data_IF_293696158849
#
_entry.id   IF_293696158849
#
_cell.length_a   1.000
_cell.length_b   1.000
_cell.length_c   1.000
_cell.angle_alpha   90.00
_cell.angle_beta   90.00
_cell.angle_gamma   90.00
#
_symmetry.space_group_name_H-M   'P 1'
#
loop_
_entity.id
_entity.type
_entity.pdbx_description
1 polymer ?
#
# COMPACT_ATOMS: atom_id res chain seq x y z
N UNK A 1 12.95 41.49 -40.98
CA UNK A 1 13.46 40.97 -39.08
C UNK A 1 12.82 40.25 -38.59
N UNK A 2 11.43 40.68 -38.02
CA UNK A 2 10.32 40.44 -37.20
C UNK A 2 9.83 39.15 -37.21
N UNK A 3 9.87 38.63 -38.60
CA UNK A 3 9.07 37.63 -39.50
C UNK A 3 9.63 36.38 -38.75
N UNK A 4 10.80 36.22 -39.20
CA UNK A 4 12.06 34.68 -38.65
C UNK A 4 11.21 34.20 -37.31
N UNK A 5 11.36 35.31 -36.86
CA UNK A 5 11.34 35.21 -34.55
C UNK A 5 9.65 34.83 -34.58
N UNK A 6 8.57 35.18 -35.11
CA UNK A 6 7.26 34.64 -35.24
C UNK A 6 7.24 33.27 -35.52
N UNK A 7 8.16 32.87 -36.88
CA UNK A 7 7.83 31.18 -36.93
C UNK A 7 8.90 30.77 -36.14
N UNK A 8 9.85 30.73 -35.66
CA UNK A 8 9.97 30.37 -34.07
C UNK A 8 9.43 30.39 -33.28
N UNK A 9 8.75 31.23 -32.48
CA UNK A 9 7.52 30.84 -31.95
C UNK A 9 6.56 30.06 -31.97
N UNK A 10 5.87 30.20 -32.65
CA UNK A 10 5.27 29.28 -33.16
C UNK A 10 5.32 27.73 -33.60
N UNK A 11 6.42 27.65 -33.84
CA UNK A 11 6.83 26.05 -34.24
C UNK A 11 7.10 25.68 -32.71
N UNK A 12 7.56 26.14 -31.82
CA UNK A 12 7.62 26.13 -30.10
C UNK A 12 6.29 25.85 -29.40
N UNK A 13 5.36 26.60 -29.90
CA UNK A 13 4.26 26.56 -29.29
C UNK A 13 3.71 25.04 -29.68
N UNK A 14 3.73 24.56 -30.69
CA UNK A 14 3.52 23.65 -31.53
C UNK A 14 3.58 22.45 -30.98
N UNK A 15 5.22 22.28 -30.90
CA UNK A 15 5.87 21.35 -30.56
C UNK A 15 5.45 21.45 -28.91
N UNK A 16 5.43 22.12 -28.16
CA UNK A 16 5.11 22.03 -26.65
C UNK A 16 3.58 21.56 -26.60
N UNK A 17 2.49 22.19 -27.42
CA UNK A 17 1.21 21.29 -27.38
C UNK A 17 1.05 20.24 -27.63
N UNK A 18 2.02 19.53 -28.76
CA UNK A 18 2.14 18.25 -29.04
C UNK A 18 2.93 17.50 -28.04
N UNK A 19 3.96 17.86 -27.52
CA UNK A 19 4.38 17.21 -26.37
C UNK A 19 4.00 17.13 -25.12
N UNK A 20 2.34 18.30 -24.86
CA UNK A 20 1.53 17.95 -24.23
C UNK A 20 0.42 16.91 -24.06
N UNK A 21 -0.06 17.14 -24.99
CA UNK A 21 -0.75 15.75 -26.11
C UNK A 21 -0.31 14.11 -26.03
N UNK A 22 1.41 13.86 -26.44
CA UNK A 22 1.69 12.97 -26.21
C UNK A 22 2.04 12.42 -24.65
N UNK A 23 1.78 13.66 -23.44
CA UNK A 23 2.02 13.11 -22.50
C UNK A 23 0.58 12.55 -22.38
N UNK A 24 -0.17 11.64 -22.58
CA UNK A 24 -0.71 10.65 -22.02
C UNK A 24 -0.33 9.76 -21.11
N UNK A 25 -0.12 10.25 -19.97
CA UNK A 25 -0.71 9.32 -18.48
C UNK A 25 -1.52 8.49 -18.65
N UNK A 26 -1.23 7.27 -18.94
CA UNK A 26 -2.43 5.95 -18.89
C UNK A 26 -2.92 6.64 -17.38
N UNK A 27 -4.07 6.84 -17.00
CA UNK A 27 -4.74 6.81 -16.13
C UNK A 27 -5.00 5.39 -15.74
N UNK A 28 -3.78 4.40 -15.00
CA UNK A 28 -4.15 3.08 -14.13
C UNK A 28 -4.86 3.60 -13.13
N UNK A 29 -6.03 3.39 -13.29
CA UNK A 29 -7.20 3.34 -12.45
C UNK A 29 -7.53 1.92 -11.75
N UNK A 30 -6.61 1.62 -10.77
CA UNK A 30 -6.61 0.22 -9.67
C UNK A 30 -7.56 0.07 -9.12
N UNK A 31 -8.51 -0.96 -9.04
CA UNK A 31 -9.91 -0.65 -8.35
C UNK A 31 -9.07 -1.21 -6.48
N UNK A 32 -7.96 -1.75 -5.97
CA UNK A 32 -7.40 -2.42 -5.13
C UNK A 32 -5.86 -2.67 -5.06
N UNK A 33 -5.21 -2.89 -4.03
CA UNK A 33 -3.93 -3.54 -3.83
C UNK A 33 -4.16 -4.31 -2.67
N UNK A 34 -3.36 -5.20 -3.16
CA UNK A 34 -3.16 -6.41 -2.16
C UNK A 34 -1.21 -6.25 -1.78
N UNK A 35 -0.65 -6.05 -0.80
CA UNK A 35 0.41 -6.23 0.08
C UNK A 35 1.21 -7.20 0.83
N UNK A 36 2.08 -8.07 0.11
CA UNK A 36 2.62 -8.99 0.71
C UNK A 36 3.83 -8.60 1.27
N UNK A 37 4.53 -8.90 2.54
CA UNK A 37 6.02 -8.87 2.70
C UNK A 37 6.42 -8.98 4.75
N UNK A 38 7.91 -8.49 4.16
CA UNK A 38 8.15 -8.29 5.77
C UNK A 38 7.84 -7.12 6.45
N UNK A 39 8.75 -6.55 7.73
CA UNK A 39 9.02 -5.53 8.30
C UNK A 39 8.66 -3.62 7.16
N UNK A 40 9.40 -4.01 5.92
CA UNK A 40 9.50 -3.17 5.12
C UNK A 40 8.25 -2.43 5.17
N UNK A 41 6.62 -3.27 5.44
CA UNK A 41 5.76 -2.94 4.54
C UNK A 41 4.29 -3.47 5.51
N UNK A 42 4.84 -3.66 6.41
CA UNK A 42 3.68 -4.36 7.99
C UNK A 42 3.14 -2.95 8.41
N UNK A 43 1.98 -2.94 8.10
CA UNK A 43 1.07 -1.94 8.96
C UNK A 43 0.61 -2.24 10.22
N UNK A 44 0.88 -3.04 10.41
CA UNK A 44 0.46 -3.90 12.28
C UNK A 44 0.00 -5.18 11.66
N UNK A 45 0.56 -6.37 11.30
CA UNK A 45 -0.43 -7.33 11.04
C UNK A 45 0.95 -8.69 11.83
N UNK A 46 2.08 -8.23 12.38
CA UNK A 46 2.53 -8.80 13.68
C UNK A 46 2.08 -8.67 15.11
N UNK A 47 1.75 -7.26 14.66
CA UNK A 47 1.12 -6.98 16.25
C UNK A 47 -0.21 -7.27 16.59
N UNK A 48 -1.24 -7.16 15.47
CA UNK A 48 -2.22 -7.84 16.00
C UNK A 48 -2.22 -9.52 15.66
N UNK A 49 -1.42 -9.73 14.89
CA UNK A 49 -1.66 -11.61 15.05
C UNK A 49 -0.82 -12.20 16.50
N UNK A 50 0.01 -11.55 16.96
CA UNK A 50 0.82 -11.64 17.92
C UNK A 50 0.21 -11.11 19.65
N UNK A 51 -0.69 -9.76 19.78
CA UNK A 51 -1.37 -9.52 20.61
C UNK A 51 -0.42 -8.67 21.42
N UNK A 52 0.51 -7.47 20.51
CA UNK A 52 1.21 -6.70 21.54
C UNK A 52 1.40 -5.13 20.91
N UNK A 53 2.04 -4.53 21.53
CA UNK A 53 1.75 -3.30 20.78
C UNK A 53 2.94 -2.44 20.34
N UNK A 54 3.06 -2.13 19.23
CA UNK A 54 4.41 -1.14 18.99
C UNK A 54 4.27 0.09 19.39
N UNK A 55 5.04 0.36 20.84
CA UNK A 55 5.25 1.41 21.18
C UNK A 55 6.49 2.43 20.57
N UNK A 56 6.44 3.45 20.66
CA UNK A 56 7.47 4.80 20.73
C UNK A 56 8.88 4.18 20.06
N UNK A 57 9.89 4.61 19.32
CA UNK A 57 8.97 5.40 18.99
C UNK A 57 7.90 5.29 17.04
N UNK A 58 7.72 4.16 17.24
CA UNK A 58 7.29 3.74 15.92
C UNK A 58 5.79 4.38 15.53
N UNK A 59 5.41 5.01 14.77
CA UNK A 59 4.30 6.07 14.20
C UNK A 59 5.08 7.89 14.09
N UNK A 60 5.93 8.19 15.36
CA UNK A 60 5.91 9.34 16.14
C UNK A 60 6.07 10.84 15.01
N UNK A 61 6.85 10.42 14.02
CA UNK A 61 7.11 11.67 12.95
C UNK A 61 5.80 12.06 11.92
N UNK A 62 5.10 11.40 11.34
CA UNK A 62 4.11 11.38 10.63
C UNK A 62 2.20 10.77 11.22
N UNK A 63 2.69 9.81 12.01
CA UNK A 63 1.24 9.77 12.44
C UNK A 63 0.41 10.36 13.48
N UNK A 64 1.83 11.22 14.50
CA UNK A 64 1.46 11.64 16.26
C UNK A 64 0.84 10.84 16.44
N UNK A 65 0.54 9.22 16.86
CA UNK A 65 -0.08 7.95 17.42
C UNK A 65 0.97 7.13 18.70
N UNK A 66 0.50 6.99 18.96
CA UNK A 66 1.29 6.11 20.41
C UNK A 66 1.56 4.96 20.04
N UNK A 67 0.91 4.63 18.50
CA UNK A 67 1.57 3.16 18.61
C UNK A 67 0.30 3.23 17.02
N UNK A 68 1.60 2.45 15.76
CA UNK A 68 0.86 2.36 14.57
C UNK A 68 1.05 0.64 13.92
N UNK A 69 1.27 0.18 14.96
CA UNK A 69 1.84 -1.41 13.95
C UNK A 69 2.96 -1.36 13.61
N UNK A 70 3.50 0.05 12.84
CA UNK A 70 4.59 0.11 11.73
C UNK A 70 6.04 -0.22 12.35
N UNK A 71 7.04 -1.09 11.93
CA UNK A 71 8.69 -0.86 12.14
C UNK A 71 9.13 0.22 11.86
N UNK A 72 8.44 1.31 11.45
CA UNK A 72 8.67 2.91 11.14
C UNK A 72 8.25 3.70 12.15
N UNK A 73 9.00 5.13 12.43
CA UNK A 73 8.80 6.48 12.98
C UNK A 73 7.86 7.12 12.14
N UNK A 74 7.85 6.80 10.73
CA UNK A 74 6.51 7.33 9.75
C UNK A 74 6.25 6.23 9.01
N UNK A 75 5.68 7.02 7.51
CA UNK A 75 5.13 6.32 6.82
C UNK A 75 6.56 5.09 5.83
N UNK A 76 5.42 3.84 5.31
CA UNK A 76 6.93 2.55 4.79
C UNK A 76 6.39 3.45 3.62
N UNK A 77 7.34 2.34 2.63
CA UNK A 77 7.46 2.66 0.97
C UNK A 77 6.26 2.28 0.70
N UNK A 78 5.36 1.21 1.18
CA UNK A 78 4.04 1.36 0.67
C UNK A 78 2.94 2.23 0.85
N UNK A 79 2.99 3.37 2.14
CA UNK A 79 2.11 4.11 1.96
C UNK A 79 2.73 5.32 1.10
N UNK A 80 3.97 5.68 0.55
CA UNK A 80 4.35 6.81 -0.41
C UNK A 80 3.77 5.68 -1.74
N UNK A 81 4.17 4.72 -2.06
CA UNK A 81 3.11 4.01 -3.24
C UNK A 81 1.76 4.09 -3.24
N UNK A 82 0.73 4.41 -1.91
CA UNK A 82 -0.82 4.19 -2.07
C UNK A 82 -1.24 5.97 -2.21
N UNK A 83 -0.05 6.32 -2.09
CA UNK A 83 -0.15 8.36 -1.59
C UNK A 83 -0.02 8.38 -3.61
N UNK A 84 1.22 8.06 -3.85
CA UNK A 84 1.17 8.36 -5.27
C UNK A 84 -0.23 7.84 -6.40
N UNK A 85 -0.81 6.87 -6.01
CA UNK A 85 -1.62 6.41 -6.55
C UNK A 85 -3.07 6.96 -6.32
N UNK A 86 -3.11 7.77 -5.61
CA UNK A 86 -4.23 8.79 -5.09
C UNK A 86 -5.16 7.28 -3.89
N UNK A 87 -4.40 6.75 -3.38
CA UNK A 87 -5.30 5.40 -2.76
C UNK A 87 -5.05 5.96 -0.90
N UNK A 88 -6.14 5.49 -0.31
CA UNK A 88 -5.95 5.38 1.13
C UNK A 88 -4.75 4.44 1.13
N UNK A 89 -4.17 4.02 2.56
CA UNK A 89 -3.67 3.67 3.31
C UNK A 89 -3.78 2.39 3.30
N UNK A 90 -3.26 1.10 3.45
CA UNK A 90 -3.36 -0.16 3.71
C UNK A 90 -3.57 -0.71 5.35
N UNK A 91 -4.76 -1.21 4.89
CA UNK A 91 -4.95 -1.35 6.28
C UNK A 91 -4.55 -2.97 6.63
N UNK A 92 -3.74 -3.86 7.47
CA UNK A 92 -3.39 -5.07 8.20
C UNK A 92 -4.49 -5.92 8.54
N UNK A 93 -4.05 -6.95 7.60
CA UNK A 93 -5.50 -8.44 7.61
C UNK A 93 -5.66 -8.60 9.01
N UNK A 94 -5.08 -8.82 10.25
CA UNK A 94 -5.53 -9.48 11.29
C UNK A 94 -5.94 -8.23 12.27
N UNK A 95 -5.71 -6.82 11.88
CA UNK A 95 -6.01 -5.64 12.75
C UNK A 95 -7.89 -5.65 12.27
N UNK A 96 -8.66 -6.24 13.18
CA UNK A 96 -9.99 -6.43 12.99
C UNK A 96 -10.85 -5.27 13.97
N UNK A 97 -10.61 -4.31 14.43
CA UNK A 97 -11.18 -3.87 15.48
C UNK A 97 -11.26 -2.00 14.73
N UNK A 98 -12.46 -1.52 14.21
CA UNK A 98 -12.81 -0.25 14.38
C UNK A 98 -12.50 0.09 12.88
N UNK A 99 -11.62 1.08 12.29
CA UNK A 99 -11.65 1.28 10.92
C UNK A 99 -11.21 1.00 9.97
N UNK A 100 -10.74 -0.75 9.71
CA UNK A 100 -10.29 -1.10 8.48
C UNK A 100 -11.38 -1.27 7.69
N UNK A 101 -11.03 -0.31 6.77
CA UNK A 101 -11.87 -0.81 5.11
C UNK A 101 -11.04 -1.09 4.69
N UNK A 102 -11.34 -1.96 4.12
CA UNK A 102 -10.45 -3.33 2.73
C UNK A 102 -10.92 -3.23 1.62
N UNK A 103 -11.94 -1.81 0.59
CA UNK A 103 -12.43 -2.01 -0.39
C UNK A 103 -11.65 -1.50 -1.02
N UNK A 104 -10.54 -0.90 -0.58
CA UNK A 104 -9.09 -0.41 -2.01
C UNK A 104 -8.09 -1.37 -1.82
N UNK A 105 -8.10 -2.46 -1.07
CA UNK A 105 -6.88 -3.36 -0.84
C UNK A 105 -6.75 -3.89 0.72
N UNK A 106 -6.12 -4.58 1.25
CA UNK A 106 -5.31 -5.25 2.01
C UNK A 106 -3.89 -5.22 2.64
N UNK A 107 -3.66 -5.64 3.39
CA UNK A 107 -1.83 -5.58 3.96
C UNK A 107 -1.85 -7.22 4.86
N UNK A 108 -0.92 -8.16 4.12
CA UNK A 108 -0.65 -9.08 4.61
C UNK A 108 0.70 -9.19 5.18
N UNK A 109 1.78 -8.44 5.02
CA UNK A 109 2.90 -8.23 5.26
C UNK A 109 2.87 -8.43 7.23
N UNK A 110 3.62 -9.18 7.27
CA UNK A 110 3.93 -9.48 9.10
C UNK A 110 5.29 -9.35 9.07
N UNK A 111 6.10 -8.47 9.94
CA UNK A 111 7.57 -7.96 10.50
C UNK A 111 7.99 -9.28 10.79
N UNK A 112 9.31 -9.67 10.33
CA UNK A 112 10.27 -10.94 10.52
C UNK A 112 9.59 -11.97 9.98
N UNK A 113 8.68 -11.81 8.91
CA UNK A 113 8.25 -12.93 8.12
C UNK A 113 9.06 -13.42 6.89
N UNK A 114 9.55 -14.35 6.44
CA UNK A 114 10.59 -15.05 5.60
C UNK A 114 9.11 -15.91 4.63
N UNK A 115 10.32 -16.00 3.35
CA UNK A 115 9.36 -16.87 2.37
C UNK A 115 9.09 -18.55 2.59
N UNK A 116 10.00 -18.71 3.20
CA UNK A 116 10.22 -19.98 3.90
C UNK A 116 8.97 -20.48 4.92
N UNK A 117 8.12 -21.82 5.28
CA UNK A 117 7.56 -21.63 6.20
C UNK A 117 8.10 -21.57 7.76
N UNK A 118 7.46 -21.17 8.84
CA UNK A 118 8.07 -20.62 10.00
C UNK A 118 8.03 -22.17 10.60
N UNK A 119 9.15 -22.26 11.74
CA UNK A 119 9.83 -23.19 12.62
C UNK A 119 9.68 -22.33 14.06
N UNK A 120 9.78 -23.45 15.15
CA UNK A 120 10.08 -22.85 16.52
C UNK A 120 10.85 -22.15 16.86
N UNK A 121 11.87 -21.81 16.16
CA UNK A 121 12.80 -20.60 16.01
C UNK A 121 12.38 -19.28 15.34
N UNK A 122 11.41 -19.49 14.25
CA UNK A 122 10.98 -18.06 13.90
C UNK A 122 10.45 -16.98 14.47
N UNK A 123 10.89 -15.85 14.59
CA UNK A 123 10.20 -14.24 15.06
C UNK A 123 8.88 -14.53 14.47
N UNK A 124 8.16 -14.49 13.41
CA UNK A 124 7.35 -14.44 12.69
C UNK A 124 6.62 -15.80 12.43
N UNK A 125 5.37 -16.48 12.66
CA UNK A 125 4.77 -17.45 12.24
C UNK A 125 4.02 -17.36 10.98
N UNK A 126 3.89 -15.91 10.66
CA UNK A 126 2.83 -15.46 9.14
C UNK A 126 4.38 -15.47 7.87
N UNK A 127 4.75 -16.72 7.39
CA UNK A 127 5.74 -16.89 6.55
C UNK A 127 4.85 -16.45 4.62
N UNK A 128 5.30 -16.62 4.10
CA UNK A 128 5.16 -15.99 2.95
C UNK A 128 3.60 -16.74 2.40
N UNK A 129 4.23 -18.39 2.36
CA UNK A 129 3.05 -18.67 2.04
C UNK A 129 1.49 -18.77 3.06
N UNK A 130 2.04 -18.38 4.72
CA UNK A 130 0.77 -17.91 5.40
C UNK A 130 -0.21 -16.77 5.04
N UNK A 131 0.77 -15.50 4.64
CA UNK A 131 0.40 -14.54 3.51
C UNK A 131 -0.62 -14.89 2.43
N UNK A 132 -0.25 -15.31 2.05
CA UNK A 132 -0.67 -16.03 0.57
C UNK A 132 -1.98 -16.77 0.48
N UNK A 133 -2.15 -17.60 2.00
CA UNK A 133 -3.16 -18.62 2.14
C UNK A 133 -4.43 -16.99 2.86
N UNK A 134 -3.82 -16.30 3.76
CA UNK A 134 -4.46 -15.13 4.10
C UNK A 134 -5.58 -14.12 3.18
N UNK A 135 -4.96 -13.80 2.29
CA UNK A 135 -5.25 -13.41 1.09
C UNK A 135 -6.29 -14.47 0.13
N UNK A 136 -6.06 -15.70 0.53
CA UNK A 136 -6.92 -16.45 -0.62
C UNK A 136 -8.20 -16.60 0.27
N UNK A 137 -7.96 -16.95 1.51
CA UNK A 137 -9.37 -16.68 2.01
C UNK A 137 -10.11 -15.20 2.18
N UNK A 138 -9.31 -14.42 2.60
CA UNK A 138 -9.72 -13.18 2.20
C UNK A 138 -10.83 -12.76 1.41
N UNK A 139 -10.15 -12.96 -0.14
CA UNK A 139 -10.65 -12.97 -1.20
C UNK A 139 -11.90 -13.67 -1.22
N UNK A 140 -12.08 -14.99 -0.86
CA UNK A 140 -13.10 -16.05 -0.91
C UNK A 140 -14.40 -15.39 0.32
N UNK A 141 -13.77 -14.76 1.35
CA UNK A 141 -14.81 -13.90 2.36
C UNK A 141 -15.37 -13.07 1.72
N UNK A 142 -14.48 -11.88 1.27
CA UNK A 142 -15.48 -10.46 0.15
C UNK A 142 -16.32 -11.32 -0.70
N UNK A 143 -16.00 -12.29 -1.47
CA UNK A 143 -16.45 -12.62 -2.60
C UNK A 143 -18.31 -13.20 -2.65
N UNK A 144 -18.34 -13.83 -1.03
CA UNK A 144 -19.42 -13.98 -0.52
C UNK A 144 -19.82 -13.50 0.10
N UNK A 145 -19.66 -12.26 0.82
CA UNK A 145 -20.36 -10.96 1.15
C UNK A 145 -20.72 -10.09 -0.06
N UNK A 146 -20.09 -9.97 -1.10
CA UNK A 146 -20.72 -9.43 -1.87
C UNK A 146 -21.81 -9.88 -2.62
N UNK A 147 -21.89 -11.21 -2.69
CA UNK A 147 -23.02 -12.22 -3.28
C UNK A 147 -23.86 -12.28 -2.20
N UNK A 148 -24.25 -11.99 -0.94
CA UNK A 148 -24.98 -11.56 0.08
C UNK A 148 -25.49 -10.04 -0.74
N UNK A 149 -24.73 -9.37 -0.88
CA UNK A 149 -25.33 -7.80 -0.63
C UNK A 149 -25.08 -7.05 0.39
N UNK A 150 -23.58 -7.36 0.88
CA UNK A 150 -23.29 -6.84 2.12
C UNK A 150 -21.85 -5.78 1.54
#
# INVERSE_FOLDING_TARGET
MASKNYNVVAFKVVLHCICLAVANSSDLSYPAVFNFGDSNSDTGDLAAGLGFQLIQPYGQSYFNASSTGRFCNGRLIVDFLMDAMHMPFLNAYMDSIGLPNFQKGCNFAAAGSTILAATAASLCPFSFGIQVSQFIRFKARVLELLAAGI
#
